data_IF_685392736384
#
_entry.id   IF_685392736384
#
_cell.length_a   1.000
_cell.length_b   1.000
_cell.length_c   1.000
_cell.angle_alpha   90.00
_cell.angle_beta   90.00
_cell.angle_gamma   90.00
#
_symmetry.space_group_name_H-M   'P 1'
#
loop_
_entity.id
_entity.type
_entity.pdbx_description
1 polymer ?
#
# COMPACT_ATOMS: atom_id res chain seq x y z
N UNK A 1 -72.91 65.89 7.30
CA UNK A 1 -72.15 66.34 7.16
C UNK A 1 -71.18 66.32 5.55
N UNK A 2 -71.66 65.91 4.57
CA UNK A 2 -71.11 66.80 3.44
C UNK A 2 -69.61 66.77 3.50
N UNK A 3 -68.68 66.16 2.27
CA UNK A 3 -68.34 66.53 0.95
C UNK A 3 -67.81 65.68 0.71
N UNK A 4 -67.72 65.34 -1.00
CA UNK A 4 -67.79 65.63 -1.98
C UNK A 4 -66.17 65.08 -2.72
N UNK A 5 -66.39 64.01 -3.74
CA UNK A 5 -66.09 63.60 -4.88
C UNK A 5 -64.67 65.17 -5.44
N UNK A 6 -63.70 64.13 -5.89
CA UNK A 6 -63.30 64.40 -7.51
C UNK A 6 -62.49 63.33 -8.04
N UNK A 7 -63.30 62.54 -8.99
CA UNK A 7 -62.47 61.82 -9.90
C UNK A 7 -61.26 62.53 -10.84
N UNK A 8 -60.32 61.94 -11.08
CA UNK A 8 -59.49 62.38 -11.96
C UNK A 8 -58.69 61.21 -12.92
N UNK A 9 -59.36 61.00 -13.89
CA UNK A 9 -59.08 60.26 -15.15
C UNK A 9 -57.25 60.33 -15.70
N UNK A 10 -56.55 59.37 -15.45
CA UNK A 10 -55.25 59.58 -16.43
C UNK A 10 -55.35 58.11 -17.33
N UNK A 11 -55.02 58.59 -18.39
CA UNK A 11 -55.06 57.96 -19.18
C UNK A 11 -53.64 56.33 -19.30
N UNK A 12 -54.21 55.25 -19.85
CA UNK A 12 -52.87 54.40 -20.12
C UNK A 12 -52.12 54.65 -21.43
N UNK A 13 -50.73 54.92 -20.92
CA UNK A 13 -49.90 54.89 -21.52
C UNK A 13 -49.24 53.44 -21.12
N UNK A 14 -49.60 52.76 -22.49
CA UNK A 14 -48.95 51.09 -22.19
C UNK A 14 -47.40 51.29 -23.36
N UNK A 15 -46.55 51.78 -22.46
CA UNK A 15 -45.07 51.64 -22.55
C UNK A 15 -44.94 49.91 -22.84
N UNK A 16 -44.86 49.54 -24.21
CA UNK A 16 -43.94 47.95 -24.30
C UNK A 16 -42.40 48.51 -23.86
N UNK A 17 -42.04 48.10 -22.82
CA UNK A 17 -40.52 47.82 -21.92
C UNK A 17 -40.31 46.63 -22.56
N UNK A 18 -39.77 46.20 -23.80
CA UNK A 18 -38.96 45.24 -23.87
C UNK A 18 -37.66 44.88 -23.12
N UNK A 19 -38.28 44.42 -21.61
CA UNK A 19 -36.93 43.92 -20.99
C UNK A 19 -36.06 43.03 -21.89
N UNK A 20 -34.83 43.51 -22.32
CA UNK A 20 -33.95 42.40 -22.51
C UNK A 20 -34.53 40.98 -21.55
N UNK A 21 -34.61 39.67 -21.46
CA UNK A 21 -34.09 38.56 -21.02
C UNK A 21 -32.83 38.37 -21.13
N UNK A 22 -32.01 39.06 -19.53
CA UNK A 22 -30.85 39.03 -19.20
C UNK A 22 -30.85 37.17 -18.87
N UNK A 23 -30.91 37.01 -19.81
CA UNK A 23 -30.12 35.21 -19.57
C UNK A 23 -29.14 35.64 -18.24
N UNK A 24 -29.28 34.65 -16.69
CA UNK A 24 -28.64 34.96 -15.88
C UNK A 24 -26.87 34.12 -16.19
N UNK A 25 -26.30 35.00 -17.19
CA UNK A 25 -24.78 34.13 -16.79
C UNK A 25 -24.74 33.91 -15.89
N UNK A 26 -24.24 32.74 -15.19
CA UNK A 26 -24.17 32.26 -14.42
C UNK A 26 -22.83 31.86 -14.64
N UNK A 27 -21.94 32.98 -14.42
CA UNK A 27 -20.51 32.94 -13.93
C UNK A 27 -20.13 31.65 -13.28
N UNK A 28 -19.81 30.96 -14.22
CA UNK A 28 -19.48 29.75 -13.37
C UNK A 28 -17.99 30.29 -12.80
N UNK A 29 -18.14 30.21 -11.73
CA UNK A 29 -16.94 30.61 -10.52
C UNK A 29 -15.74 30.06 -11.17
N UNK A 30 -14.74 29.77 -11.88
CA UNK A 30 -13.39 29.34 -12.82
C UNK A 30 -12.67 28.88 -11.47
N UNK A 31 -12.62 30.07 -10.18
CA UNK A 31 -11.66 29.49 -8.88
C UNK A 31 -12.19 28.37 -8.41
N UNK A 32 -13.06 27.93 -8.25
CA UNK A 32 -13.88 26.48 -7.68
C UNK A 32 -13.70 25.34 -8.61
N UNK A 33 -13.66 25.83 -9.83
CA UNK A 33 -12.97 23.82 -11.08
C UNK A 33 -11.52 24.17 -10.85
N UNK A 34 -11.07 23.53 -9.81
CA UNK A 34 -9.86 22.84 -9.50
C UNK A 34 -9.73 21.66 -10.45
N UNK A 35 -9.02 21.88 -11.70
CA UNK A 35 -8.97 21.40 -12.82
C UNK A 35 -7.26 20.19 -12.20
N UNK A 36 -7.96 18.82 -11.79
CA UNK A 36 -7.32 17.74 -11.25
C UNK A 36 -5.28 18.21 -11.91
N UNK A 37 -4.29 17.45 -11.68
CA UNK A 37 -3.21 17.70 -12.14
C UNK A 37 -3.05 17.26 -14.01
N UNK A 38 -3.60 16.16 -13.94
CA UNK A 38 -4.01 15.70 -14.73
C UNK A 38 -4.47 16.63 -16.60
N UNK A 39 -6.00 17.40 -16.25
CA UNK A 39 -6.57 18.37 -17.06
C UNK A 39 -5.11 19.50 -17.04
N UNK A 40 -4.67 19.98 -15.90
CA UNK A 40 -3.63 21.01 -16.23
C UNK A 40 -2.25 20.56 -17.08
N UNK A 41 -1.72 19.26 -17.15
CA UNK A 41 -0.98 18.42 -17.63
C UNK A 41 -1.40 18.54 -19.82
N UNK A 42 -2.69 18.18 -19.53
CA UNK A 42 -2.99 18.48 -20.94
C UNK A 42 -3.24 19.77 -21.71
N UNK A 43 -3.52 20.64 -20.83
CA UNK A 43 -3.34 22.18 -20.97
C UNK A 43 -1.99 22.79 -21.66
N UNK A 44 -1.07 22.15 -21.23
CA UNK A 44 0.47 22.63 -21.55
C UNK A 44 0.37 22.27 -22.69
N UNK A 45 0.21 21.09 -23.77
CA UNK A 45 0.12 20.42 -24.73
C UNK A 45 0.31 21.46 -25.56
N UNK A 46 -0.57 22.67 -25.74
CA UNK A 46 -0.87 23.62 -26.44
C UNK A 46 0.51 24.61 -26.65
N UNK A 47 0.94 25.17 -25.15
CA UNK A 47 2.34 25.58 -25.18
C UNK A 47 3.58 24.99 -25.58
N UNK A 48 3.49 23.53 -25.39
CA UNK A 48 4.92 22.57 -25.63
C UNK A 48 4.51 22.43 -27.53
N UNK A 49 3.82 22.68 -27.76
CA UNK A 49 3.52 22.58 -29.46
C UNK A 49 4.34 23.65 -29.88
N UNK A 50 4.40 25.33 -29.34
CA UNK A 50 4.56 26.31 -29.78
C UNK A 50 6.27 26.65 -29.63
N UNK A 51 6.64 26.11 -28.35
CA UNK A 51 7.63 26.24 -27.53
C UNK A 51 8.22 24.93 -27.17
N UNK A 52 8.49 23.87 -28.28
CA UNK A 52 8.76 22.19 -27.73
C UNK A 52 10.32 22.27 -27.29
N UNK A 53 11.16 23.13 -27.56
CA UNK A 53 12.09 22.98 -26.34
C UNK A 53 12.35 23.82 -25.15
N UNK A 54 11.59 24.45 -24.67
CA UNK A 54 11.40 24.85 -23.39
C UNK A 54 11.17 24.12 -22.32
N UNK A 55 12.57 23.81 -21.86
CA UNK A 55 12.23 22.97 -21.03
C UNK A 55 11.78 23.29 -19.64
N UNK A 56 11.38 24.56 -19.39
CA UNK A 56 10.44 24.61 -17.69
C UNK A 56 9.25 24.32 -18.27
N UNK A 57 8.26 24.29 -19.27
CA UNK A 57 7.29 23.62 -20.08
C UNK A 57 7.37 22.12 -19.57
N UNK A 58 8.39 21.64 -19.95
CA UNK A 58 8.41 19.87 -20.06
C UNK A 58 8.48 19.68 -18.58
N UNK A 59 9.14 20.50 -17.83
CA UNK A 59 9.26 20.11 -16.35
C UNK A 59 8.23 20.10 -15.50
N UNK A 60 7.22 21.12 -15.46
CA UNK A 60 6.03 21.40 -15.09
C UNK A 60 4.59 20.67 -15.91
N UNK A 61 4.70 20.21 -16.91
CA UNK A 61 4.25 19.16 -17.33
C UNK A 61 4.23 17.94 -16.71
N UNK A 62 5.60 17.16 -16.84
CA UNK A 62 6.27 15.97 -15.61
C UNK A 62 6.06 16.19 -14.39
N UNK A 63 6.11 16.82 -13.81
CA UNK A 63 5.66 17.29 -12.27
C UNK A 63 4.16 17.27 -12.11
N UNK A 64 3.22 17.85 -12.63
CA UNK A 64 1.78 17.59 -13.10
C UNK A 64 1.87 15.81 -13.53
N UNK A 65 1.98 15.22 -14.21
CA UNK A 65 1.82 14.02 -14.58
C UNK A 65 2.50 13.16 -13.61
N UNK A 66 3.46 13.42 -12.47
CA UNK A 66 3.81 12.51 -11.72
C UNK A 66 2.77 12.59 -10.67
N UNK A 67 1.94 13.94 -10.57
CA UNK A 67 1.04 14.09 -9.29
C UNK A 67 -0.15 13.86 -9.91
N UNK A 68 -0.25 12.82 -11.25
CA UNK A 68 -1.75 12.54 -12.00
C UNK A 68 -1.40 10.97 -11.98
N UNK A 69 0.02 10.44 -11.07
CA UNK A 69 0.39 8.64 -11.29
C UNK A 69 0.73 8.53 -12.74
N UNK A 70 1.15 9.62 -13.62
CA UNK A 70 1.60 9.07 -14.87
C UNK A 70 2.88 9.15 -15.11
N UNK A 71 3.94 8.11 -14.61
CA UNK A 71 5.19 8.30 -14.06
C UNK A 71 6.18 8.05 -15.45
N UNK A 72 5.55 7.20 -16.39
CA UNK A 72 6.04 6.98 -17.66
C UNK A 72 5.96 8.11 -18.71
N UNK A 73 4.85 9.01 -18.34
CA UNK A 73 4.64 9.89 -19.18
C UNK A 73 5.19 10.99 -18.64
N UNK A 74 5.83 11.20 -17.49
CA UNK A 74 6.49 12.42 -16.85
C UNK A 74 7.81 12.03 -17.14
N UNK A 75 8.42 11.00 -17.03
CA UNK A 75 9.50 10.35 -17.49
C UNK A 75 9.93 10.68 -18.81
N UNK A 76 8.91 10.47 -19.73
CA UNK A 76 9.08 11.44 -21.10
C UNK A 76 9.29 12.49 -21.61
N UNK A 77 8.56 13.44 -20.96
CA UNK A 77 8.77 14.76 -20.88
C UNK A 77 10.79 15.49 -19.98
N UNK A 78 10.68 14.87 -19.08
CA UNK A 78 11.88 14.84 -18.31
C UNK A 78 13.17 14.00 -19.77
N UNK A 79 12.77 13.33 -19.74
CA UNK A 79 14.41 12.80 -20.91
C UNK A 79 14.31 13.84 -22.22
N UNK A 80 13.17 14.45 -22.51
CA UNK A 80 13.21 15.46 -23.65
C UNK A 80 13.89 16.85 -23.00
N UNK A 81 13.34 16.98 -22.01
CA UNK A 81 13.74 18.52 -21.65
C UNK A 81 15.62 18.22 -21.19
N UNK A 82 15.99 17.15 -20.47
CA UNK A 82 17.62 16.79 -20.13
C UNK A 82 18.06 17.15 -21.57
N UNK A 83 17.43 16.34 -22.68
CA UNK A 83 18.02 16.29 -23.80
C UNK A 83 18.66 17.64 -24.34
N UNK A 84 18.10 18.57 -23.98
CA UNK A 84 18.27 20.04 -24.17
C UNK A 84 19.23 20.64 -23.42
N UNK A 85 19.14 20.47 -21.94
CA UNK A 85 19.72 20.79 -20.54
C UNK A 85 19.91 19.69 -19.76
N UNK A 86 21.04 19.05 -20.06
CA UNK A 86 21.39 17.93 -19.06
C UNK A 86 22.24 18.41 -17.89
N UNK A 87 22.46 19.97 -17.76
CA UNK A 87 22.61 20.34 -16.36
C UNK A 87 21.77 21.34 -15.53
N UNK A 88 20.75 20.69 -15.47
CA UNK A 88 19.30 20.93 -14.76
C UNK A 88 19.35 20.36 -13.54
N UNK A 89 19.44 20.51 -12.40
CA UNK A 89 19.11 19.79 -10.86
C UNK A 89 18.28 19.67 -10.79
N UNK A 90 16.99 20.21 -11.15
CA UNK A 90 15.60 20.44 -10.95
C UNK A 90 14.93 19.19 -12.17
N UNK A 91 15.35 19.14 -13.40
CA UNK A 91 15.42 18.28 -14.01
C UNK A 91 15.53 16.54 -13.69
N UNK A 92 16.99 16.53 -13.38
CA UNK A 92 17.72 15.07 -13.03
C UNK A 92 16.63 14.68 -11.75
N UNK A 93 16.27 15.61 -10.57
CA UNK A 93 15.08 15.51 -9.65
C UNK A 93 13.76 14.75 -9.90
N UNK A 94 13.23 15.70 -10.88
CA UNK A 94 12.15 14.96 -11.08
C UNK A 94 12.22 13.87 -12.30
N UNK A 95 13.19 13.29 -12.67
CA UNK A 95 13.61 11.94 -13.20
C UNK A 95 13.97 10.88 -12.59
N UNK A 96 14.33 11.43 -11.24
CA UNK A 96 14.41 10.46 -9.84
C UNK A 96 13.10 9.89 -9.46
N UNK A 97 12.11 11.28 -9.50
CA UNK A 97 10.59 10.92 -8.92
C UNK A 97 10.22 9.82 -9.73
N UNK A 98 9.96 10.07 -11.24
CA UNK A 98 9.57 9.61 -12.34
C UNK A 98 10.31 7.86 -12.11
N UNK A 99 11.30 7.71 -11.82
CA UNK A 99 12.06 6.61 -12.03
C UNK A 99 11.99 5.85 -10.82
N UNK A 100 11.74 6.58 -9.47
CA UNK A 100 11.05 5.66 -8.21
C UNK A 100 9.62 5.67 -8.20
N UNK A 101 8.73 6.19 -8.83
CA UNK A 101 7.81 5.86 -8.91
C UNK A 101 6.70 4.52 -10.05
N UNK A 102 8.49 4.36 -10.69
CA UNK A 102 8.16 3.34 -12.06
C UNK A 102 9.29 1.84 -11.21
N UNK A 103 9.67 2.23 -9.86
CA UNK A 103 9.89 1.21 -9.81
C UNK A 103 11.31 0.82 -9.58
N UNK A 104 12.00 1.71 -10.52
CA UNK A 104 13.75 1.50 -11.08
C UNK A 104 14.33 2.29 -10.20
N UNK A 105 14.45 1.62 -8.52
CA UNK A 105 15.00 2.13 -7.53
C UNK A 105 16.54 2.50 -8.11
N UNK A 106 17.09 1.92 -8.51
CA UNK A 106 19.06 1.83 -8.72
C UNK A 106 19.06 2.97 -9.94
N UNK A 107 18.44 3.46 -10.70
CA UNK A 107 18.58 4.48 -11.62
C UNK A 107 17.40 5.93 -11.23
N UNK A 108 16.87 5.63 -9.88
CA UNK A 108 16.30 6.44 -9.56
C UNK A 108 17.32 7.48 -8.19
N UNK A 109 18.65 6.27 -7.66
CA UNK A 109 19.56 7.18 -6.82
C UNK A 109 20.19 7.92 -8.13
N UNK A 110 20.32 6.76 -9.13
CA UNK A 110 21.61 7.91 -9.68
C UNK A 110 21.31 9.05 -10.28
N UNK A 111 20.05 9.23 -10.51
CA UNK A 111 19.61 10.11 -11.36
C UNK A 111 19.52 11.38 -9.77
N UNK A 112 19.05 11.09 -8.76
CA UNK A 112 19.08 12.10 -7.50
C UNK A 112 20.52 12.09 -7.46
N UNK A 113 21.58 11.69 -7.38
CA UNK A 113 23.40 11.87 -7.37
C UNK A 113 23.43 12.97 -8.37
N UNK A 114 22.62 12.85 -9.62
CA UNK A 114 23.34 13.89 -10.33
C UNK A 114 22.53 15.46 -10.37
N UNK A 115 21.38 15.16 -10.03
CA UNK A 115 20.35 16.25 -9.44
C UNK A 115 21.14 17.27 -8.00
N UNK A 116 21.77 16.39 -7.36
CA UNK A 116 22.77 16.85 -6.47
C UNK A 116 24.52 17.42 -7.27
N UNK A 117 24.63 16.59 -7.80
CA UNK A 117 25.84 17.45 -8.34
C UNK A 117 25.61 18.27 -9.47
N UNK A 118 24.27 18.71 -9.86
CA UNK A 118 24.14 19.81 -10.64
C UNK A 118 23.03 20.79 -9.83
N UNK A 119 23.78 21.10 -8.48
CA UNK A 119 22.88 22.16 -7.59
C UNK A 119 21.93 21.79 -6.92
N UNK A 120 21.24 21.26 -7.08
CA UNK A 120 19.52 20.71 -6.58
C UNK A 120 20.11 20.73 -4.97
N UNK A 121 19.83 21.59 -4.50
CA UNK A 121 19.67 21.75 -2.85
C UNK A 121 18.26 22.19 -2.11
N UNK A 122 17.23 20.87 -2.15
CA UNK A 122 16.43 21.15 -1.73
C UNK A 122 16.22 19.32 -0.38
N UNK A 123 15.40 19.68 0.68
CA UNK A 123 15.13 18.84 1.51
C UNK A 123 14.15 17.57 0.94
N UNK A 124 13.68 18.33 -0.09
CA UNK A 124 13.41 16.60 -0.68
C UNK A 124 13.83 15.96 -1.81
N UNK A 125 15.35 16.28 -1.89
CA UNK A 125 15.76 15.58 -2.34
C UNK A 125 16.54 14.05 -1.43
N UNK A 126 17.40 14.22 -0.08
CA UNK A 126 17.86 13.50 0.46
C UNK A 126 16.59 12.57 1.11
N UNK A 127 15.07 13.42 1.13
CA UNK A 127 13.53 12.45 1.41
C UNK A 127 13.60 11.45 -0.36
N UNK A 128 13.67 11.85 -1.07
CA UNK A 128 13.16 11.14 -1.97
C UNK A 128 14.84 9.74 -2.11
N UNK A 129 15.81 10.23 -1.76
CA UNK A 129 16.63 9.28 -1.55
C UNK A 129 16.30 8.37 -0.39
N UNK A 130 16.20 8.58 0.45
CA UNK A 130 15.77 8.03 1.95
C UNK A 130 14.55 7.01 1.89
N UNK A 131 13.35 8.07 0.77
CA UNK A 131 11.97 6.78 0.62
C UNK A 131 12.60 5.64 -0.89
N UNK A 132 13.72 5.73 -1.24
CA UNK A 132 13.95 5.11 -2.48
C UNK A 132 15.09 4.08 -1.77
N UNK A 133 15.80 4.27 -1.02
CA UNK A 133 16.58 3.30 0.09
C UNK A 133 15.85 2.39 1.03
N UNK A 134 14.80 2.40 1.25
CA UNK A 134 13.78 1.92 2.55
C UNK A 134 12.97 1.71 1.10
N UNK A 135 12.11 1.11 -0.08
CA UNK A 135 11.55 0.78 -1.20
C UNK A 135 12.66 -0.60 -1.54
N UNK A 136 14.35 -0.46 -1.38
CA UNK A 136 15.24 -0.82 -2.06
C UNK A 136 15.68 -1.94 -0.60
N UNK A 137 15.03 -1.63 0.46
CA UNK A 137 15.56 -2.39 1.79
C UNK A 137 17.01 -2.36 2.57
N UNK A 138 17.33 -1.04 1.89
CA UNK A 138 18.60 -0.28 2.15
C UNK A 138 18.51 0.34 3.83
N UNK A 139 18.24 -0.16 4.51
CA UNK A 139 17.65 0.34 5.65
C UNK A 139 18.56 1.82 6.82
N UNK A 140 19.79 1.63 6.38
CA UNK A 140 20.95 2.48 7.00
C UNK A 140 21.32 3.41 5.85
N UNK A 141 21.16 3.50 4.68
CA UNK A 141 21.22 4.47 3.91
C UNK A 141 20.16 5.04 3.76
N UNK A 142 18.96 4.56 4.09
CA UNK A 142 17.67 5.19 4.40
C UNK A 142 17.43 6.21 5.41
N UNK A 143 17.84 5.57 6.70
CA UNK A 143 18.03 6.35 7.86
C UNK A 143 19.17 7.48 7.98
N UNK A 144 19.81 7.64 7.30
CA UNK A 144 21.08 8.69 6.68
C UNK A 144 20.64 9.37 5.89
N UNK A 145 19.88 9.28 5.10
CA UNK A 145 19.37 10.37 3.72
C UNK A 145 18.37 10.78 4.55
N UNK A 146 17.77 10.24 5.23
CA UNK A 146 16.50 10.81 6.24
C UNK A 146 17.14 11.66 7.13
N UNK A 147 18.28 11.05 8.01
CA UNK A 147 18.61 12.31 8.71
C UNK A 147 18.48 13.84 8.19
N UNK A 148 19.43 13.81 6.85
CA UNK A 148 20.15 14.75 6.15
C UNK A 148 18.76 15.82 5.81
N UNK A 149 17.33 15.28 5.17
CA UNK A 149 16.66 15.57 5.55
C UNK A 149 16.18 16.48 6.79
N UNK A 150 16.12 15.65 7.85
CA UNK A 150 15.51 16.26 9.30
C UNK A 150 16.41 17.49 9.65
N UNK A 151 17.51 17.56 9.00
CA UNK A 151 18.97 18.25 9.65
C UNK A 151 18.78 19.72 8.50
N UNK A 152 18.12 19.52 7.58
CA UNK A 152 17.48 20.97 6.70
C UNK A 152 15.90 21.17 6.79
N UNK A 153 15.00 20.72 6.97
CA UNK A 153 13.61 20.44 7.75
C UNK A 153 13.28 19.58 9.13
N UNK A 154 13.30 19.64 10.37
CA UNK A 154 13.59 19.11 11.50
C UNK A 154 11.90 18.83 11.64
N UNK A 155 10.89 19.49 10.98
CA UNK A 155 9.85 19.19 11.34
C UNK A 155 9.26 18.12 10.15
N UNK A 156 9.66 18.05 8.96
CA UNK A 156 9.21 17.58 8.11
C UNK A 156 8.57 16.26 8.30
N UNK A 157 7.18 15.91 8.52
CA UNK A 157 6.59 14.49 8.64
C UNK A 157 7.02 13.15 7.87
N UNK A 158 6.71 13.45 6.55
CA UNK A 158 7.47 12.64 6.01
C UNK A 158 8.82 11.96 6.24
N UNK A 159 9.45 12.47 6.19
CA UNK A 159 10.79 11.75 6.64
C UNK A 159 11.20 11.69 8.02
N UNK A 160 10.36 11.80 9.25
CA UNK A 160 9.91 11.44 10.24
C UNK A 160 8.77 10.24 10.18
N UNK A 161 7.56 10.28 9.24
CA UNK A 161 7.14 8.83 8.95
C UNK A 161 7.96 7.66 8.08
N UNK A 162 8.98 8.10 7.32
CA UNK A 162 9.92 7.28 6.98
C UNK A 162 10.95 6.31 7.78
N UNK A 163 11.60 7.06 8.38
CA UNK A 163 12.25 6.65 9.67
C UNK A 163 11.56 6.05 10.71
N UNK A 164 10.46 5.91 10.94
CA UNK A 164 9.50 5.38 11.49
C UNK A 164 9.33 3.62 10.61
N UNK A 165 9.12 3.91 9.76
CA UNK A 165 8.86 2.72 8.84
C UNK A 165 10.28 1.83 9.12
N UNK A 166 11.53 2.45 8.58
CA UNK A 166 12.33 2.17 8.35
C UNK A 166 13.09 1.62 9.86
N UNK A 167 13.04 2.42 10.96
CA UNK A 167 12.95 1.18 12.37
C UNK A 167 11.92 0.18 12.45
N UNK A 168 10.91 -0.08 12.42
CA UNK A 168 9.88 -0.96 12.18
C UNK A 168 10.46 -1.93 10.90
N UNK A 169 11.33 -1.62 9.98
CA UNK A 169 11.61 -3.22 9.40
C UNK A 169 12.98 -3.53 9.78
N UNK A 170 13.63 -3.01 10.93
CA UNK A 170 14.67 -3.58 11.33
C UNK A 170 14.44 -4.05 12.83
N UNK A 171 13.42 -4.16 13.34
CA UNK A 171 12.53 -4.07 14.19
C UNK A 171 12.91 -3.89 15.77
N UNK A 172 13.30 -2.28 15.52
CA UNK A 172 13.36 -1.48 16.63
C UNK A 172 12.30 -0.50 16.92
N UNK A 173 11.30 -1.20 17.39
CA UNK A 173 10.11 -0.91 17.44
C UNK A 173 9.59 0.55 18.52
N UNK A 174 10.72 0.70 19.37
CA UNK A 174 10.86 1.87 20.31
C UNK A 174 10.89 2.85 19.93
N UNK A 175 12.02 3.07 18.77
CA UNK A 175 12.06 4.31 17.72
C UNK A 175 10.84 4.18 16.57
N UNK A 176 10.57 3.27 16.50
CA UNK A 176 9.61 3.15 15.53
C UNK A 176 7.94 4.02 15.68
N UNK A 177 7.88 3.70 16.89
CA UNK A 177 6.64 4.09 17.60
C UNK A 177 7.10 5.87 18.06
N UNK A 178 8.37 6.00 18.52
CA UNK A 178 8.29 7.41 18.97
C UNK A 178 8.90 8.14 17.20
N UNK A 179 9.12 8.18 16.69
CA UNK A 179 9.38 8.81 14.74
C UNK A 179 7.67 8.96 14.32
N UNK A 180 7.00 7.74 14.59
CA UNK A 180 5.71 7.55 13.97
C UNK A 180 4.84 8.57 14.97
N UNK A 181 4.86 8.64 16.10
CA UNK A 181 4.33 9.61 16.71
C UNK A 181 4.34 11.18 16.34
N UNK A 182 5.95 11.18 16.47
CA UNK A 182 6.85 12.85 16.12
C UNK A 182 5.83 13.22 14.91
N UNK A 183 6.05 12.32 13.56
CA UNK A 183 5.20 12.37 12.37
C UNK A 183 3.62 12.74 12.66
N UNK A 184 2.70 12.08 13.51
CA UNK A 184 1.45 12.00 14.05
C UNK A 184 1.13 14.14 14.41
N UNK A 185 2.44 14.50 15.24
CA UNK A 185 1.82 15.66 15.73
C UNK A 185 2.03 16.61 14.64
N UNK A 186 3.17 16.01 13.95
CA UNK A 186 3.22 17.36 12.59
C UNK A 186 2.35 17.30 11.40
N UNK A 187 1.36 16.41 10.98
CA UNK A 187 0.58 15.74 10.66
C UNK A 187 -0.90 14.79 10.97
N UNK A 188 -1.59 15.26 12.13
CA UNK A 188 -2.46 14.01 12.93
C UNK A 188 -3.69 13.88 11.83
N UNK A 189 -3.82 14.04 10.63
CA UNK A 189 -5.13 13.44 10.08
C UNK A 189 -4.32 12.63 8.65
N UNK A 190 -3.17 12.31 8.68
CA UNK A 190 -2.46 11.14 7.75
C UNK A 190 -3.02 9.98 8.10
N UNK A 191 -3.84 9.02 7.25
CA UNK A 191 -4.57 7.94 7.86
C UNK A 191 -3.26 7.07 7.54
N UNK A 192 -2.21 6.66 6.69
CA UNK A 192 -1.23 5.96 6.63
C UNK A 192 -0.44 5.55 8.09
N UNK A 193 0.22 6.90 8.43
CA UNK A 193 0.50 7.13 9.96
C UNK A 193 -0.48 6.47 10.89
N UNK A 194 -1.54 6.39 11.20
CA UNK A 194 -2.48 5.85 11.82
C UNK A 194 -2.48 4.61 11.58
N UNK A 195 -2.65 4.05 10.46
CA UNK A 195 -2.34 3.08 10.48
C UNK A 195 -0.95 2.33 10.55
N UNK A 196 0.10 2.71 10.56
CA UNK A 196 1.28 2.12 10.59
C UNK A 196 1.99 2.24 12.69
N UNK A 197 1.08 3.01 12.81
CA UNK A 197 0.86 2.78 14.83
C UNK A 197 0.02 1.91 14.92
N UNK A 198 -1.38 1.72 14.52
CA UNK A 198 -2.20 0.74 14.93
C UNK A 198 -1.40 -0.93 14.52
N UNK A 199 -0.99 -0.71 13.17
CA UNK A 199 -0.12 -2.24 12.55
C UNK A 199 0.69 -3.00 13.81
N UNK A 200 1.73 -1.40 14.11
CA UNK A 200 2.77 -1.91 15.05
C UNK A 200 2.71 -2.41 16.36
N UNK A 201 1.49 -1.59 17.07
CA UNK A 201 0.75 -1.86 18.31
C UNK A 201 -0.48 -2.99 18.24
N UNK A 202 -1.03 -3.53 17.23
CA UNK A 202 -1.70 -4.72 17.36
C UNK A 202 -0.31 -5.84 17.43
N UNK A 203 0.82 -5.72 16.55
CA UNK A 203 1.99 -6.65 16.68
C UNK A 203 2.44 -6.63 18.43
N UNK A 204 2.43 -5.45 18.64
CA UNK A 204 3.03 -5.75 20.29
C UNK A 204 1.67 -5.91 21.42
N UNK A 205 0.68 -6.43 20.93
CA UNK A 205 0.03 -6.97 21.62
C UNK A 205 -1.11 -5.71 22.44
N UNK A 206 -0.94 -4.68 21.99
CA UNK A 206 -1.65 -3.38 22.55
C UNK A 206 -2.63 -2.70 22.31
N UNK A 207 -3.73 -3.60 22.03
CA UNK A 207 -4.90 -3.63 21.18
C UNK A 207 -5.81 -2.48 21.90
N UNK A 208 -5.87 -1.68 23.11
CA UNK A 208 -6.25 -0.58 23.32
C UNK A 208 -5.88 0.67 22.14
N UNK A 209 -4.56 1.14 22.46
CA UNK A 209 -4.29 2.09 22.07
C UNK A 209 -4.28 1.61 20.69
N UNK A 210 -4.35 0.47 19.43
CA UNK A 210 -4.03 0.22 18.47
C UNK A 210 -5.45 0.24 18.21
N UNK A 211 -6.54 0.32 18.91
CA UNK A 211 -7.61 0.42 18.30
C UNK A 211 -8.27 2.07 18.44
N UNK A 212 -7.16 3.05 19.15
CA UNK A 212 -7.39 4.39 18.98
C UNK A 212 -6.89 4.53 17.94
N UNK A 213 -5.80 4.60 17.25
CA UNK A 213 -5.75 4.61 15.97
C UNK A 213 -6.48 4.06 15.09
N UNK A 214 -6.30 2.97 15.04
CA UNK A 214 -7.48 2.49 13.36
C UNK A 214 -8.84 2.99 13.72
N UNK A 215 -9.56 3.47 14.84
CA UNK A 215 -10.94 3.56 14.63
C UNK A 215 -10.51 5.33 14.27
N UNK A 216 -9.43 6.26 14.68
CA UNK A 216 -9.34 7.77 13.66
C UNK A 216 -9.08 7.44 12.76
N UNK A 217 -8.06 6.67 11.61
CA UNK A 217 -8.02 6.37 11.16
C UNK A 217 -9.54 6.22 9.86
N UNK A 218 -9.75 5.27 10.79
CA UNK A 218 -11.31 5.15 9.85
C UNK A 218 -12.30 5.87 9.75
N UNK A 219 -11.86 6.73 10.92
CA UNK A 219 -13.04 8.06 10.70
C UNK A 219 -12.32 9.15 9.68
N UNK A 220 -10.92 9.32 9.27
CA UNK A 220 -10.54 10.41 8.18
C UNK A 220 -10.41 9.45 7.12
N UNK A 221 -10.25 8.19 6.55
CA UNK A 221 -10.48 7.49 5.59
C UNK A 221 -11.07 5.95 5.84
N UNK A 222 -12.99 6.15 5.48
CA UNK A 222 -13.63 4.91 5.97
C UNK A 222 -13.62 3.92 4.75
N UNK A 223 -12.53 4.15 3.61
CA UNK A 223 -12.28 3.27 2.78
C UNK A 223 -11.37 2.53 2.77
N UNK A 224 -9.81 2.80 3.77
CA UNK A 224 -8.92 1.98 3.59
C UNK A 224 -9.41 0.32 4.50
N UNK A 225 -8.61 -0.33 3.46
CA UNK A 225 -8.79 -1.79 3.54
C UNK A 225 -8.03 -1.91 4.56
N UNK A 226 -6.62 -0.98 5.18
CA UNK A 226 -5.55 -1.49 5.49
C UNK A 226 -5.81 -1.08 7.01
N UNK A 227 -6.56 0.02 7.58
CA UNK A 227 -7.20 0.05 8.55
C UNK A 227 -8.54 -0.77 9.19
N UNK A 228 -9.35 -0.91 8.25
CA UNK A 228 -9.93 -1.91 8.57
C UNK A 228 -9.64 -3.18 8.88
N UNK A 229 -8.70 -3.70 8.58
CA UNK A 229 -7.81 -4.97 8.75
C UNK A 229 -7.01 -4.67 10.33
N UNK A 230 -6.67 -3.75 10.61
CA UNK A 230 -6.10 -3.11 12.15
C UNK A 230 -7.44 -3.01 13.00
N UNK A 231 -8.55 -2.24 12.80
CA UNK A 231 -9.55 -2.39 13.35
C UNK A 231 -9.91 -4.18 13.91
N UNK A 232 -10.09 -4.75 12.94
CA UNK A 232 -10.81 -6.03 13.13
C UNK A 232 -9.37 -6.95 13.94
N UNK A 233 -8.23 -6.71 13.35
CA UNK A 233 -6.76 -7.10 14.43
C UNK A 233 -7.16 -6.75 15.69
N UNK A 234 -7.41 -5.71 16.40
CA UNK A 234 -7.71 -5.56 17.49
C UNK A 234 -8.56 -5.79 18.33
N UNK A 235 -10.04 -6.14 17.57
CA UNK A 235 -10.81 -6.62 18.15
C UNK A 235 -10.55 -8.24 18.68
N UNK A 236 -9.73 -8.71 17.81
CA UNK A 236 -9.11 -9.97 17.93
C UNK A 236 -8.44 -10.51 19.22
N UNK A 237 -7.70 -9.57 19.46
CA UNK A 237 -6.95 -9.33 20.65
C UNK A 237 -7.53 -9.16 21.97
N UNK A 238 -8.37 -8.46 21.88
CA UNK A 238 -9.59 -8.24 22.55
C UNK A 238 -10.04 -9.42 22.87
N UNK A 239 -10.33 -10.67 22.12
CA UNK A 239 -11.66 -11.46 22.55
C UNK A 239 -12.53 -11.21 21.91
N UNK A 240 -12.91 -10.26 21.00
CA UNK A 240 -14.01 -10.19 19.99
C UNK A 240 -14.09 -10.78 18.50
N UNK A 241 -14.06 -12.22 18.54
CA UNK A 241 -14.07 -12.82 17.05
C UNK A 241 -14.63 -12.23 16.26
N UNK A 242 -16.10 -12.56 16.29
CA UNK A 242 -16.80 -12.18 15.69
C UNK A 242 -16.88 -10.65 14.87
N UNK A 243 -16.96 -9.72 15.56
CA UNK A 243 -16.25 -8.30 14.81
C UNK A 243 -15.32 -8.49 14.40
N UNK A 244 -13.93 -8.87 14.81
CA UNK A 244 -12.97 -9.04 13.74
C UNK A 244 -13.53 -9.74 12.95
N UNK A 245 -13.61 -10.75 12.74
CA UNK A 245 -14.08 -11.10 10.87
C UNK A 245 -15.15 -10.48 10.68
N UNK A 246 -16.11 -9.85 11.14
CA UNK A 246 -16.41 -8.71 10.33
C UNK A 246 -15.70 -7.49 9.62
N UNK A 247 -14.80 -7.10 10.36
CA UNK A 247 -13.43 -6.34 10.15
C UNK A 247 -13.24 -6.53 8.85
N UNK A 248 -12.47 -8.03 9.07
CA UNK A 248 -12.08 -8.63 7.67
C UNK A 248 -12.50 -8.70 6.69
N UNK A 249 -13.81 -8.88 6.73
CA UNK A 249 -14.38 -9.08 5.61
C UNK A 249 -14.76 -7.83 4.82
N UNK A 250 -15.05 -6.67 5.76
CA UNK A 250 -14.76 -5.52 5.27
C UNK A 250 -13.59 -5.28 4.78
N UNK A 251 -12.34 -5.67 5.42
CA UNK A 251 -10.99 -4.34 4.64
C UNK A 251 -10.73 -5.93 3.43
N UNK A 252 -11.09 -6.63 3.07
CA UNK A 252 -11.15 -7.56 1.91
C UNK A 252 -12.14 -6.85 0.70
N UNK A 253 -13.13 -6.44 1.19
CA UNK A 253 -14.43 -5.88 0.27
C UNK A 253 -13.73 -4.56 -0.14
N UNK A 254 -13.10 -3.59 0.59
CA UNK A 254 -12.47 -2.04 0.46
C UNK A 254 -11.08 -2.59 -0.40
N UNK A 255 -10.21 -3.37 -0.15
CA UNK A 255 -8.87 -3.83 -0.84
C UNK A 255 -8.75 -5.11 -0.65
N UNK A 256 -9.27 -5.77 -2.02
CA UNK A 256 -8.61 -7.67 -1.88
C UNK A 256 -6.90 -7.64 -2.03
N UNK A 257 -6.11 -7.03 -1.43
CA UNK A 257 -4.99 -6.84 -1.75
C UNK A 257 -3.84 -7.04 -0.01
N UNK A 258 -5.33 -6.98 0.87
CA UNK A 258 -5.13 -7.12 2.51
C UNK A 258 -4.92 -8.65 2.72
N UNK A 259 -3.73 -9.33 2.34
CA UNK A 259 -3.27 -10.66 2.22
C UNK A 259 -3.47 -10.74 3.92
N UNK A 260 -3.34 -10.13 4.34
CA UNK A 260 -3.35 -10.62 6.30
C UNK A 260 -5.07 -10.90 6.43
N UNK A 261 -6.01 -10.10 6.01
CA UNK A 261 -7.18 -10.58 6.74
C UNK A 261 -7.55 -12.03 5.77
N UNK A 262 -7.32 -12.24 4.70
CA UNK A 262 -7.57 -13.23 4.28
C UNK A 262 -6.96 -14.42 4.73
N UNK A 263 -5.60 -14.46 5.37
CA UNK A 263 -5.02 -15.39 6.32
C UNK A 263 -5.84 -15.74 7.60
N UNK A 264 -6.24 -14.36 8.11
CA UNK A 264 -7.00 -14.42 9.52
C UNK A 264 -8.38 -15.01 9.41
N UNK A 265 -9.22 -14.46 7.81
CA UNK A 265 -10.26 -15.68 7.97
C UNK A 265 -9.76 -16.91 7.83
N UNK A 266 -9.31 -17.15 7.32
CA UNK A 266 -8.79 -18.76 7.03
C UNK A 266 -8.34 -18.93 8.53
N UNK A 267 -7.83 -19.28 9.20
CA UNK A 267 -7.09 -19.13 10.80
C UNK A 267 -8.56 -19.28 10.98
N UNK A 268 -9.51 -18.19 11.17
CA UNK A 268 -10.73 -18.18 12.05
C UNK A 268 -11.60 -19.57 11.64
N UNK A 269 -11.65 -20.05 10.76
CA UNK A 269 -12.31 -20.73 9.83
C UNK A 269 -11.75 -22.14 10.10
N UNK A 270 -10.50 -22.43 10.29
CA UNK A 270 -10.10 -23.91 10.80
C UNK A 270 -10.52 -24.35 12.32
N UNK A 271 -9.87 -22.57 13.57
CA UNK A 271 -10.24 -22.36 14.59
C UNK A 271 -11.80 -23.26 14.77
N UNK A 272 -12.97 -22.70 14.27
CA UNK A 272 -14.35 -23.04 14.33
C UNK A 272 -14.36 -24.52 13.70
N UNK A 273 -13.66 -25.36 13.26
CA UNK A 273 -13.72 -27.12 12.77
C UNK A 273 -14.10 -26.76 11.37
N UNK A 274 -14.17 -25.69 10.71
CA UNK A 274 -14.75 -25.30 9.27
C UNK A 274 -14.14 -26.17 8.29
N UNK A 275 -14.86 -26.44 6.98
CA UNK A 275 -14.76 -27.74 6.37
C UNK A 275 -13.29 -27.20 5.34
N UNK A 276 -12.16 -27.87 5.16
CA UNK A 276 -11.19 -27.07 4.14
C UNK A 276 -11.42 -26.15 3.00
N UNK A 277 -12.45 -26.88 2.42
CA UNK A 277 -13.51 -26.35 1.63
C UNK A 277 -13.33 -24.26 2.10
N UNK A 278 -13.68 -24.23 3.04
CA UNK A 278 -13.61 -22.55 3.39
C UNK A 278 -12.23 -21.72 3.38
N UNK A 279 -11.36 -22.74 4.06
CA UNK A 279 -9.76 -22.02 4.14
C UNK A 279 -9.48 -22.01 2.44
N UNK A 280 -8.91 -22.96 2.19
CA UNK A 280 -8.85 -23.00 0.91
C UNK A 280 -9.02 -21.82 -0.18
N UNK A 281 -9.99 -21.00 -0.66
CA UNK A 281 -9.86 -20.17 -1.88
C UNK A 281 -9.03 -18.50 -0.53
N UNK A 282 -9.42 -18.57 0.64
CA UNK A 282 -8.73 -17.56 1.45
C UNK A 282 -7.27 -17.58 1.74
N UNK A 283 -6.37 -19.10 1.81
CA UNK A 283 -5.40 -19.26 1.69
C UNK A 283 -4.43 -18.81 0.56
N UNK A 284 -4.94 -19.65 -0.15
CA UNK A 284 -4.28 -19.19 -2.04
C UNK A 284 -4.52 -17.86 -2.53
N UNK A 285 -5.29 -17.02 -1.90
CA UNK A 285 -5.40 -15.00 -2.35
C UNK A 285 -4.12 -15.15 -1.45
N UNK A 286 -4.10 -15.27 -0.14
CA UNK A 286 -3.18 -14.57 0.95
C UNK A 286 -2.14 -15.06 0.05
N UNK A 287 -1.46 -15.81 -0.25
CA UNK A 287 -0.32 -16.37 -0.73
C UNK A 287 -0.19 -16.00 -2.41
N UNK A 288 -1.20 -15.71 -3.23
CA UNK A 288 -0.69 -14.62 -4.47
C UNK A 288 -0.27 -13.47 -3.85
N UNK A 289 -0.80 -13.00 -2.61
CA UNK A 289 -0.33 -11.47 -2.44
C UNK A 289 1.11 -11.72 -1.56
N UNK A 290 1.18 -13.18 -1.09
CA UNK A 290 2.34 -12.70 -0.27
C UNK A 290 3.02 -14.05 -0.41
N UNK A 291 3.27 -14.83 -1.33
CA UNK A 291 3.89 -16.15 -1.38
C UNK A 291 5.35 -16.48 -0.26
N UNK A 292 5.59 -15.73 0.67
CA UNK A 292 6.65 -15.55 1.59
C UNK A 292 6.00 -15.84 2.74
N UNK A 293 5.08 -16.74 2.74
CA UNK A 293 4.20 -16.81 4.10
C UNK A 293 4.07 -18.29 4.73
N UNK A 294 5.15 -19.08 5.16
CA UNK A 294 5.15 -20.40 5.16
C UNK A 294 3.74 -20.91 6.13
N UNK A 295 3.36 -20.51 7.37
CA UNK A 295 2.28 -20.25 8.11
C UNK A 295 0.68 -20.96 6.78
N UNK A 296 0.94 -20.09 6.10
CA UNK A 296 -0.79 -20.01 5.08
C UNK A 296 -0.16 -20.88 4.19
N UNK A 297 1.17 -21.04 3.70
CA UNK A 297 1.49 -22.26 2.93
C UNK A 297 1.44 -23.67 3.47
N UNK A 298 1.77 -24.11 5.05
CA UNK A 298 1.30 -25.37 6.04
C UNK A 298 -0.31 -25.41 5.61
N UNK A 299 -0.88 -24.39 5.83
CA UNK A 299 -3.00 -24.37 5.93
C UNK A 299 -2.90 -24.98 4.93
N UNK A 300 -2.22 -24.40 3.64
CA UNK A 300 -3.02 -24.87 2.66
C UNK A 300 -2.62 -25.95 2.22
N UNK A 301 -1.79 -26.94 2.40
CA UNK A 301 -1.15 -28.09 1.93
C UNK A 301 -1.97 -29.16 3.41
N UNK A 302 -2.51 -28.90 4.05
CA UNK A 302 -2.65 -29.66 4.91
C UNK A 302 -4.24 -29.90 4.64
N UNK A 303 -5.13 -28.11 3.91
CA UNK A 303 -6.34 -28.02 3.78
C UNK A 303 -6.67 -29.65 2.43
N UNK A 304 -5.67 -29.23 1.68
CA UNK A 304 -5.19 -30.07 0.27
C UNK A 304 -5.73 -31.33 0.54
N UNK A 305 -4.74 -31.57 1.38
CA UNK A 305 -4.67 -33.28 1.99
C UNK A 305 -5.38 -33.71 2.31
N UNK A 306 -6.62 -33.31 3.34
CA UNK A 306 -7.03 -33.42 4.26
C UNK A 306 -9.07 -33.17 3.09
N UNK A 307 -8.68 -32.65 1.77
CA UNK A 307 -9.83 -32.49 0.47
C UNK A 307 -9.55 -34.03 -0.21
N UNK A 308 -8.51 -34.26 -0.04
CA UNK A 308 -7.68 -35.57 -1.35
C UNK A 308 -7.43 -34.83 -2.48
N UNK A 309 -7.21 -33.53 -2.17
CA UNK A 309 -6.53 -32.95 -3.39
C UNK A 309 -4.98 -32.90 -3.43
N UNK A 310 -4.78 -34.42 -3.68
CA UNK A 310 -3.40 -34.79 -3.36
C UNK A 310 -2.14 -34.14 -4.08
N UNK A 311 -2.30 -34.14 -5.74
CA UNK A 311 -1.74 -33.18 -6.17
C UNK A 311 -1.37 -31.73 -6.01
N UNK A 312 -2.22 -31.02 -5.77
CA UNK A 312 -2.21 -29.75 -5.22
C UNK A 312 -1.70 -29.77 -4.03
N UNK A 313 -1.78 -30.50 -2.93
CA UNK A 313 -0.87 -30.68 -1.67
C UNK A 313 0.61 -31.09 -1.82
N UNK A 314 0.83 -31.81 -2.80
CA UNK A 314 2.21 -31.90 -2.69
C UNK A 314 3.38 -30.43 -3.78
N UNK A 315 2.71 -29.92 -4.13
CA UNK A 315 2.85 -28.66 -4.81
C UNK A 315 3.26 -27.97 -3.50
N UNK A 316 2.83 -28.07 -2.84
CA UNK A 316 2.67 -27.27 -1.82
C UNK A 316 3.53 -27.50 -0.64
N UNK A 317 3.66 -28.36 -0.20
CA UNK A 317 4.76 -29.41 0.50
C UNK A 317 5.90 -29.65 -0.08
N UNK A 318 6.15 -29.42 -1.30
CA UNK A 318 7.28 -29.17 -2.19
C UNK A 318 8.21 -27.67 -2.11
N UNK A 319 6.99 -26.60 -2.24
CA UNK A 319 7.65 -25.35 -2.08
C UNK A 319 8.33 -25.14 -0.35
N UNK A 320 7.24 -26.02 0.65
CA UNK A 320 7.40 -25.84 2.26
C UNK A 320 8.70 -26.48 2.34
N UNK A 321 9.21 -27.33 1.60
CA UNK A 321 10.32 -28.21 1.78
C UNK A 321 11.79 -27.07 1.19
N UNK A 322 11.56 -26.26 0.04
CA UNK A 322 12.60 -25.68 -0.53
C UNK A 322 12.56 -24.52 -0.29
N UNK A 323 11.46 -23.63 0.64
CA UNK A 323 11.81 -22.92 2.00
C UNK A 323 12.42 -23.60 2.95
N UNK A 324 12.48 -24.69 3.92
CA UNK A 324 12.98 -25.30 4.28
C UNK A 324 13.85 -26.55 4.38
N UNK A 325 14.88 -26.87 3.66
CA UNK A 325 15.33 -27.97 2.98
C UNK A 325 15.63 -28.80 4.22
N UNK A 326 16.27 -28.34 5.96
CA UNK A 326 16.40 -29.14 6.61
C UNK A 326 14.97 -29.69 7.70
N UNK A 327 13.58 -29.33 7.30
CA UNK A 327 12.37 -30.13 7.94
C UNK A 327 12.47 -31.37 7.45
N UNK A 328 12.54 -32.13 8.25
CA UNK A 328 12.09 -33.68 7.80
C UNK A 328 10.56 -33.89 7.95
N UNK A 329 9.92 -33.33 8.50
CA UNK A 329 8.34 -33.42 8.54
C UNK A 329 7.85 -33.40 6.79
N UNK A 330 8.38 -32.17 6.40
CA UNK A 330 7.83 -31.58 4.88
C UNK A 330 8.40 -32.06 4.14
N UNK A 331 9.99 -32.52 4.15
CA UNK A 331 10.48 -34.06 3.29
C UNK A 331 8.98 -35.22 3.40
N UNK A 332 9.45 -35.73 4.75
CA UNK A 332 8.24 -36.96 4.62
C UNK A 332 7.07 -36.79 3.98
N UNK A 333 6.49 -35.65 4.16
CA UNK A 333 5.01 -35.19 3.18
C UNK A 333 5.01 -34.80 2.30
N UNK A 334 6.01 -34.61 1.59
CA UNK A 334 6.52 -34.90 0.22
C UNK A 334 6.34 -35.80 -0.62
N UNK A 335 7.23 -36.94 0.55
CA UNK A 335 7.42 -38.65 0.11
C UNK A 335 5.82 -39.15 0.18
N UNK A 336 5.68 -38.91 1.28
CA UNK A 336 4.08 -39.40 1.90
C UNK A 336 2.81 -39.51 0.67
N UNK A 337 2.92 -38.01 0.40
CA UNK A 337 1.31 -37.61 -0.95
C UNK A 337 2.40 -38.01 -1.88
N UNK A 338 3.73 -38.07 -2.51
CA UNK A 338 4.46 -38.20 -3.71
C UNK A 338 3.87 -39.55 -3.88
N UNK A 339 4.00 -40.89 -3.25
CA UNK A 339 3.25 -41.87 -3.10
C UNK A 339 1.60 -42.18 -3.42
N UNK A 340 0.76 -41.33 -2.88
CA UNK A 340 -0.09 -41.47 -2.92
C UNK A 340 -0.78 -41.18 -4.11
N UNK A 341 0.05 -40.06 -4.35
CA UNK A 341 -0.45 -39.55 -5.89
C UNK A 341 0.16 -40.98 -7.11
N UNK A 342 1.01 -40.95 -6.90
CA UNK A 342 1.66 -42.15 -7.73
C UNK A 342 0.52 -43.20 -7.86
N UNK A 343 0.59 -43.76 -6.69
CA UNK A 343 -0.74 -44.69 -6.61
C UNK A 343 -2.01 -44.31 -7.88
N UNK A 344 -2.64 -43.11 -7.53
CA UNK A 344 -3.83 -42.81 -8.51
C UNK A 344 -3.77 -42.99 -9.88
N UNK A 345 -1.99 -42.92 -10.39
CA UNK A 345 -1.81 -43.32 -11.45
C UNK A 345 -1.97 -44.37 -12.35
N UNK A 346 -2.62 -44.44 -13.61
CA UNK A 346 -2.43 -45.73 -14.31
C UNK A 346 -1.40 -46.64 -14.17
N UNK A 347 -1.45 -47.78 -14.26
CA UNK A 347 -0.38 -48.83 -14.49
C UNK A 347 0.82 -48.45 -15.38
N UNK A 348 0.32 -48.25 -16.25
CA UNK A 348 1.71 -47.90 -17.48
C UNK A 348 2.70 -46.60 -16.92
N UNK A 349 1.98 -45.37 -16.25
CA UNK A 349 2.45 -44.38 -15.60
C UNK A 349 3.43 -43.92 -14.27
N UNK A 350 3.22 -45.94 -13.94
CA UNK A 350 3.92 -45.62 -12.06
C UNK A 350 5.24 -46.24 -12.88
N UNK A 351 5.85 -46.40 -13.64
CA UNK A 351 6.97 -46.81 -13.79
C UNK A 351 8.38 -46.54 -13.69
N UNK A 352 8.14 -44.99 -14.02
CA UNK A 352 9.25 -44.12 -14.02
C UNK A 352 9.66 -43.40 -11.94
N UNK A 353 10.87 -43.97 -12.66
CA UNK A 353 11.90 -43.97 -11.13
C UNK A 353 11.84 -42.37 -10.48
N UNK A 354 11.47 -42.72 -9.62
CA UNK A 354 11.57 -41.26 -8.33
C UNK A 354 12.94 -41.15 -7.89
N UNK A 355 13.50 -39.98 -7.80
CA UNK A 355 14.92 -39.50 -7.22
C UNK A 355 14.99 -39.52 -5.80
N UNK A 356 13.74 -39.73 -5.20
CA UNK A 356 13.85 -40.19 -3.85
C UNK A 356 13.66 -41.32 -3.13
N UNK A 357 15.21 -42.47 -3.18
CA UNK A 357 15.27 -43.63 -2.73
C UNK A 357 15.21 -43.65 -1.24
N UNK A 358 14.99 -42.75 -0.59
CA UNK A 358 14.60 -42.88 1.20
C UNK A 358 13.96 -42.07 1.66
N UNK A 359 12.72 -41.85 2.45
CA UNK A 359 12.49 -41.07 3.30
C UNK A 359 13.18 -41.14 4.64
N UNK A 360 14.06 -39.96 4.97
CA UNK A 360 14.16 -40.13 6.56
C UNK A 360 13.21 -40.60 7.86
N UNK A 361 13.36 -41.37 8.47
CA UNK A 361 12.27 -41.91 9.40
C UNK A 361 12.02 -41.10 10.31
N UNK A 362 10.64 -40.02 10.13
CA UNK A 362 10.61 -38.86 10.92
C UNK A 362 11.53 -39.61 13.12
N UNK A 363 12.44 -38.81 13.24
CA UNK A 363 12.18 -39.03 14.66
C UNK A 363 11.32 -38.56 15.51
N UNK A 364 10.77 -39.54 16.70
CA UNK A 364 9.74 -38.45 17.65
C UNK A 364 9.98 -37.25 17.88
N UNK A 365 8.78 -36.43 17.36
CA UNK A 365 8.97 -35.15 17.61
C UNK A 365 9.21 -34.87 19.73
N UNK A 366 10.00 -34.50 19.84
CA UNK A 366 9.95 -34.29 21.55
C UNK A 366 8.66 -32.74 21.86
N UNK A 367 8.10 -33.35 22.80
CA UNK A 367 7.18 -32.17 22.82
C UNK A 367 7.85 -30.15 22.96
N UNK A 368 6.85 -29.83 22.01
CA UNK A 368 7.77 -28.72 22.22
C UNK A 368 7.09 -28.08 23.50
N UNK A 369 8.99 -27.34 23.93
CA UNK A 369 8.96 -26.84 25.16
C UNK A 369 7.71 -25.36 25.69
N UNK A 370 7.33 -24.96 25.59
CA UNK A 370 6.35 -23.47 25.68
C UNK A 370 7.13 -22.38 25.50
N UNK A 371 7.12 -21.38 24.08
CA UNK A 371 7.60 -20.09 24.07
C UNK A 371 7.45 -19.70 25.31
N UNK A 372 8.61 -19.45 25.80
CA UNK A 372 8.79 -18.52 26.85
C UNK A 372 8.74 -17.13 26.39
N UNK A 373 7.65 -16.37 26.88
CA UNK A 373 7.59 -14.84 26.58
C UNK A 373 8.54 -14.48 26.75
N UNK A 374 9.16 -13.26 25.80
CA UNK A 374 10.04 -12.31 25.99
C UNK A 374 10.22 -11.66 27.64
N UNK A 375 10.82 -11.66 28.47
CA UNK A 375 10.93 -11.22 30.21
C UNK A 375 11.33 -9.64 29.10
N UNK A 376 10.49 -8.54 29.43
CA UNK A 376 10.77 -7.07 29.39
C UNK A 376 11.68 -7.25 30.62
N UNK A 377 12.82 -6.82 30.92
CA UNK A 377 13.65 -5.75 31.79
C UNK A 377 13.86 -4.51 30.96
#
# INVERSE_FOLDING_TARGET
>A
MMRRWLLFFLPLLAACQNTPTERPDTLVDLSTVQSGPRVQADELDGAIRQQPDNTGLLARRASLRLAAGQPTAALRDVTAALAIDDTDGELHFLQARALRALGQLTQALAAARRAAQNGFNSPELPLLEGETHLAARQYDAALESLDRTLLLDPDQPAALFYKGLAYAATADTAQALDYLQAARAHDPRQPEILHQLAFLLNAYRLPDEAGHYASQGLRLDSTSGALAYDYGRQLELLGRPDSALYYYRRALRLDTTVYRADYRLALAAGAHGQRPAVLIPHLQRALRQNPRLPQARQLLAEALEAQHRLPEALVQFRLLVAENPGNQHWTYKVWKTGEAVRAMLPDSLRTAPMYYRRAPRPRPEAPMAPIKAPTLQ
#
